data_IF_506524148910
#
_entry.id   IF_506524148910
#
_cell.length_a   1.000
_cell.length_b   1.000
_cell.length_c   1.000
_cell.angle_alpha   90.00
_cell.angle_beta   90.00
_cell.angle_gamma   90.00
#
_symmetry.space_group_name_H-M   'P 1'
#
loop_
_entity.id
_entity.type
_entity.pdbx_description
1 polymer ?
#
# COMPACT_ATOMS: atom_id res chain seq x y z
N UNK A 1 -13.05 -12.21 14.53
CA UNK A 1 -13.67 -11.18 13.53
C UNK A 1 -12.82 -10.44 13.71
N UNK A 2 -12.89 -9.14 12.42
CA UNK A 2 -11.58 -7.96 11.94
C UNK A 2 -12.12 -6.63 13.41
N UNK A 3 -11.00 -6.35 13.50
CA UNK A 3 -11.10 -4.95 14.37
C UNK A 3 -11.68 -3.28 13.81
N UNK A 4 -12.47 -3.20 14.17
CA UNK A 4 -13.49 -2.01 13.79
C UNK A 4 -14.13 -1.38 14.47
N UNK A 5 -14.11 0.55 14.32
CA UNK A 5 -14.29 1.47 15.22
C UNK A 5 -14.77 2.43 14.39
N UNK A 6 -16.14 2.67 14.51
CA UNK A 6 -17.00 3.35 13.33
C UNK A 6 -16.09 4.81 13.14
N UNK A 7 -14.98 5.29 14.41
CA UNK A 7 -14.35 6.59 14.53
C UNK A 7 -13.29 6.58 13.84
N UNK A 8 -12.46 5.22 13.48
CA UNK A 8 -11.65 5.41 12.73
C UNK A 8 -11.77 4.70 11.65
N UNK A 9 -11.22 5.35 10.02
CA UNK A 9 -11.18 4.99 9.01
C UNK A 9 -9.76 4.56 8.49
N UNK A 10 -9.52 3.33 8.03
CA UNK A 10 -9.01 2.81 7.76
C UNK A 10 -8.56 2.75 5.97
N UNK A 11 -7.93 3.04 5.92
CA UNK A 11 -7.78 3.56 4.09
C UNK A 11 -5.89 2.83 3.43
N UNK A 12 -6.40 1.83 2.83
CA UNK A 12 -4.87 1.02 2.22
C UNK A 12 -4.70 1.88 0.73
N UNK A 13 -3.56 2.59 0.91
CA UNK A 13 -2.86 3.19 -0.15
C UNK A 13 -1.64 2.19 -1.10
N UNK A 14 -1.83 1.57 -2.31
CA UNK A 14 -1.41 0.32 -3.13
C UNK A 14 -0.54 1.65 -4.11
N UNK A 15 0.71 1.69 -3.99
CA UNK A 15 1.76 1.69 -4.86
C UNK A 15 2.18 0.74 -6.00
N UNK A 16 1.22 1.25 -7.39
CA UNK A 16 1.62 -0.17 -8.12
C UNK A 16 2.14 0.42 -9.27
N UNK A 17 2.95 -0.51 -9.65
CA UNK A 17 3.90 -0.65 -10.51
C UNK A 17 3.53 -1.13 -11.93
N UNK A 18 1.78 -0.60 -12.58
CA UNK A 18 1.06 -0.94 -13.80
C UNK A 18 1.87 -0.68 -15.00
N UNK A 19 2.78 -1.13 -15.59
CA UNK A 19 3.69 -0.59 -16.96
C UNK A 19 3.22 -1.35 -18.02
N UNK A 20 2.56 -2.31 -17.96
CA UNK A 20 2.21 -3.22 -19.53
C UNK A 20 0.90 -3.71 -19.50
N UNK A 21 -0.10 -3.66 -20.43
CA UNK A 21 -0.95 -3.69 -20.56
C UNK A 21 -1.54 -5.37 -20.38
N UNK A 22 0.11 -6.20 -20.48
CA UNK A 22 -0.33 -7.57 -20.27
C UNK A 22 0.39 -8.34 -19.02
N UNK A 23 0.65 -7.72 -17.94
CA UNK A 23 1.14 -7.61 -16.66
C UNK A 23 0.14 -6.81 -15.67
N UNK A 24 0.27 -8.74 -15.14
CA UNK A 24 -0.85 -8.17 -13.96
C UNK A 24 -0.35 -7.33 -12.80
N UNK A 25 1.02 -6.93 -12.86
CA UNK A 25 1.74 -5.87 -12.20
C UNK A 25 1.90 -6.31 -10.69
N UNK A 26 2.76 -5.49 -9.81
CA UNK A 26 3.05 -6.17 -8.58
C UNK A 26 3.05 -4.50 -7.54
N UNK A 27 2.24 -4.49 -6.37
CA UNK A 27 2.31 -3.69 -5.14
C UNK A 27 3.37 -3.92 -4.56
N UNK A 28 4.36 -3.01 -4.87
CA UNK A 28 5.61 -2.51 -4.37
C UNK A 28 5.43 -1.64 -3.11
N UNK A 29 4.46 -0.82 -2.95
CA UNK A 29 4.18 -0.56 -1.26
C UNK A 29 2.90 -0.18 -1.15
N UNK A 30 2.89 -0.39 0.08
CA UNK A 30 1.60 -0.82 0.99
C UNK A 30 1.41 -0.08 1.76
N UNK A 31 0.61 0.88 2.41
CA UNK A 31 0.20 1.78 3.52
C UNK A 31 -1.13 1.99 4.25
N UNK A 32 -0.94 1.63 5.31
CA UNK A 32 -2.51 1.80 5.74
C UNK A 32 -2.88 2.81 6.22
N UNK A 33 -3.36 4.16 6.23
CA UNK A 33 -3.41 4.74 6.83
C UNK A 33 -4.74 4.66 7.75
N UNK A 34 -4.80 5.34 9.07
CA UNK A 34 -5.46 4.83 9.70
C UNK A 34 -6.19 6.88 10.24
N UNK A 35 -7.51 7.06 10.20
CA UNK A 35 -7.82 8.25 10.26
C UNK A 35 -8.36 8.28 11.63
N UNK A 36 -8.02 8.39 12.90
CA UNK A 36 -8.84 8.45 14.18
C UNK A 36 -8.99 9.58 14.44
N UNK A 37 -10.63 9.79 14.04
CA UNK A 37 -11.43 11.23 14.30
C UNK A 37 -11.56 10.86 15.67
N UNK A 38 -11.91 10.35 16.69
CA UNK A 38 -11.61 10.23 18.06
C UNK A 38 -10.77 10.88 18.86
N UNK A 39 -9.69 10.56 18.09
CA UNK A 39 -8.35 11.34 18.62
C UNK A 39 -7.44 12.71 18.40
N UNK A 40 -8.44 12.53 16.79
CA UNK A 40 -7.14 13.29 16.12
C UNK A 40 -6.52 13.28 15.84
N UNK A 41 -5.60 11.42 15.50
CA UNK A 41 -4.81 11.32 15.33
C UNK A 41 -4.61 10.60 13.72
N UNK A 42 -4.07 10.91 13.04
CA UNK A 42 -3.11 10.09 11.87
C UNK A 42 -2.12 9.10 12.29
N UNK A 43 -2.60 7.82 11.81
CA UNK A 43 -1.35 6.82 11.87
C UNK A 43 -0.78 6.07 10.79
N UNK A 44 0.17 6.02 10.18
CA UNK A 44 0.69 5.18 9.00
C UNK A 44 1.47 3.97 9.12
N UNK A 45 0.85 2.86 9.12
CA UNK A 45 1.36 2.03 9.02
C UNK A 45 1.55 0.98 7.92
N UNK A 46 3.22 0.91 7.34
CA UNK A 46 3.78 0.51 6.17
C UNK A 46 4.25 -1.09 6.10
N UNK A 47 3.24 -2.03 5.45
CA UNK A 47 3.67 -3.39 4.87
C UNK A 47 4.49 -3.70 4.37
N UNK A 48 5.39 -4.55 4.52
CA UNK A 48 6.68 -4.85 3.92
C UNK A 48 6.01 -5.68 2.68
N UNK A 49 6.81 -5.49 2.05
CA UNK A 49 6.54 -6.36 0.44
C UNK A 49 6.59 -8.07 0.33
N UNK A 50 7.39 -7.81 1.48
CA UNK A 50 8.11 -9.55 1.57
C UNK A 50 7.58 -10.46 2.44
N UNK A 51 6.64 -9.71 3.19
CA UNK A 51 5.80 -10.12 4.23
C UNK A 51 5.45 -11.59 4.05
N UNK A 52 6.03 -13.04 4.40
CA UNK A 52 5.52 -14.30 4.30
C UNK A 52 3.42 -14.44 4.99
N UNK A 53 3.17 -14.52 4.49
CA UNK A 53 1.34 -14.41 4.61
C UNK A 53 0.81 -15.31 4.33
N UNK A 54 -0.09 -15.83 4.88
CA UNK A 54 -1.66 -16.75 4.45
C UNK A 54 -2.66 -15.45 3.24
N UNK A 55 -2.22 -16.15 2.31
CA UNK A 55 -3.17 -15.55 0.73
C UNK A 55 -4.66 -16.91 0.87
N UNK A 56 -6.30 -16.20 1.52
CA UNK A 56 -6.98 -16.40 0.93
C UNK A 56 -7.49 -17.76 -0.10
N UNK A 57 -7.82 -18.77 0.27
CA UNK A 57 -8.00 -19.80 -1.27
C UNK A 57 -6.75 -19.66 -2.06
N UNK A 58 -5.15 -19.75 -1.45
CA UNK A 58 -3.96 -19.61 -2.46
C UNK A 58 -3.11 -20.62 -1.53
N UNK A 59 -2.67 -20.20 -0.44
CA UNK A 59 -1.67 -20.50 0.35
C UNK A 59 -0.35 -19.55 0.80
N UNK A 60 0.61 -19.87 1.61
CA UNK A 60 1.00 -19.02 1.73
C UNK A 60 2.38 -18.29 0.87
N UNK A 61 2.71 -17.09 0.79
CA UNK A 61 3.42 -16.52 -0.15
C UNK A 61 3.47 -14.66 0.56
N UNK A 62 4.56 -14.24 -0.41
CA UNK A 62 4.73 -12.68 0.15
C UNK A 62 3.40 -11.89 -0.19
N UNK A 63 3.62 -10.85 0.80
CA UNK A 63 2.34 -10.09 0.16
C UNK A 63 2.24 -9.55 -1.18
N UNK A 64 3.11 -9.22 -1.96
CA UNK A 64 2.83 -8.23 -3.02
C UNK A 64 1.93 -9.75 -3.92
N UNK A 65 2.10 -11.27 -3.61
CA UNK A 65 2.27 -11.96 -4.79
C UNK A 65 0.74 -11.92 -4.55
N UNK A 66 0.07 -11.66 -3.26
CA UNK A 66 -1.58 -11.40 -3.32
C UNK A 66 -2.19 -10.45 -4.64
N UNK A 67 -1.53 -9.61 -4.97
CA UNK A 67 -1.86 -8.45 -6.05
C UNK A 67 -1.80 -9.14 -7.35
N UNK A 68 -0.92 -9.97 -7.79
CA UNK A 68 -0.89 -10.17 -8.83
C UNK A 68 -1.27 -11.77 -9.17
N UNK A 69 -1.49 -12.35 -8.24
CA UNK A 69 -2.39 -14.24 -7.99
C UNK A 69 -3.97 -13.70 -7.68
N UNK A 70 -4.14 -12.63 -7.69
CA UNK A 70 -5.30 -11.98 -7.30
C UNK A 70 -6.10 -11.29 -8.47
N UNK A 71 -5.11 -11.66 -9.62
CA UNK A 71 -5.50 -10.97 -11.15
C UNK A 71 -5.02 -9.57 -11.42
N UNK A 72 -4.77 -8.80 -10.37
CA UNK A 72 -3.90 -7.41 -11.08
C UNK A 72 -5.21 -6.47 -10.51
N UNK A 73 -4.75 -5.14 -10.89
CA UNK A 73 -5.94 -3.81 -10.34
C UNK A 73 -6.88 -4.08 -9.60
N UNK A 74 -8.56 -4.09 -10.06
CA UNK A 74 -8.48 -4.05 -8.55
C UNK A 74 -9.18 -5.18 -7.78
N UNK A 75 -9.29 -6.49 -8.61
CA UNK A 75 -9.11 -8.09 -8.14
C UNK A 75 -7.83 -8.12 -7.78
N UNK A 76 -6.78 -7.85 -7.59
CA UNK A 76 -5.15 -7.74 -6.96
C UNK A 76 -5.57 -7.12 -5.75
N UNK A 77 -6.23 -5.92 -5.73
CA UNK A 77 -5.75 -4.76 -4.75
C UNK A 77 -7.56 -5.57 -3.62
N UNK A 78 -8.09 -5.77 -3.93
CA UNK A 78 -9.34 -6.94 -3.21
C UNK A 78 -8.57 -8.16 -2.01
N UNK A 79 -8.13 -8.31 -3.38
CA UNK A 79 -6.85 -9.70 -2.64
C UNK A 79 -6.32 -9.47 -1.74
N UNK A 80 -5.44 -8.79 -1.54
CA UNK A 80 -4.65 -8.02 -0.46
C UNK A 80 -5.06 -7.66 0.08
N UNK A 81 -6.10 -6.76 0.28
CA UNK A 81 -6.69 -6.26 1.30
C UNK A 81 -7.54 -7.54 2.43
N UNK A 82 -8.16 -8.51 1.54
CA UNK A 82 -8.34 -9.95 2.40
C UNK A 82 -7.14 -10.59 3.02
N UNK A 83 -6.59 -10.43 2.30
CA UNK A 83 -4.78 -10.65 2.76
C UNK A 83 -4.50 -10.40 4.11
N UNK A 84 -4.42 -8.74 4.07
CA UNK A 84 -4.25 -8.41 5.01
C UNK A 84 -5.34 -8.38 6.53
N UNK A 85 -6.34 -8.41 5.84
CA UNK A 85 -7.40 -8.41 7.20
C UNK A 85 -7.21 -9.78 7.90
N UNK A 86 -6.92 -11.16 7.46
CA UNK A 86 -6.98 -12.45 7.78
C UNK A 86 -5.49 -12.51 8.42
N UNK A 87 -4.64 -11.66 8.33
CA UNK A 87 -3.49 -12.34 8.83
C UNK A 87 -3.20 -11.05 9.84
N UNK A 88 -3.56 -9.49 9.98
CA UNK A 88 -3.57 -8.46 11.17
C UNK A 88 -4.69 -8.65 11.65
N UNK A 89 -5.90 -8.91 11.23
CA UNK A 89 -7.35 -9.03 11.86
C UNK A 89 -7.78 -7.52 12.01
N UNK A 90 -7.38 -6.40 10.86
CA UNK A 90 -7.49 -4.78 10.79
C UNK A 90 -8.93 -5.24 10.08
N UNK A 91 -10.22 -4.25 10.13
CA UNK A 91 -11.07 -3.80 8.75
C UNK A 91 -10.60 -3.06 8.04
N UNK A 92 -10.49 -3.19 6.82
CA UNK A 92 -9.73 -1.98 5.32
C UNK A 92 -11.32 -1.23 4.86
N UNK A 93 -11.66 -0.09 5.13
CA UNK A 93 -12.49 0.41 4.60
C UNK A 93 -12.72 0.82 3.17
N UNK A 94 -11.57 0.97 2.71
CA UNK A 94 -11.11 1.50 1.47
C UNK A 94 -9.59 1.60 1.28
N UNK A 95 -9.61 1.41 -0.28
CA UNK A 95 -8.32 1.30 -0.68
C UNK A 95 -7.83 2.21 -1.93
N UNK A 96 -7.01 2.88 -1.77
CA UNK A 96 -6.69 3.63 -3.12
C UNK A 96 -5.06 3.29 -4.14
N UNK A 97 -5.23 3.65 -5.18
CA UNK A 97 -3.70 3.06 -6.32
C UNK A 97 -2.70 4.86 -6.61
N UNK A 98 -2.01 4.73 -5.90
CA UNK A 98 -0.67 5.55 -5.93
C UNK A 98 -0.04 5.02 -7.46
N UNK A 99 -0.24 6.08 -8.39
CA UNK A 99 0.66 5.81 -9.35
C UNK A 99 1.80 6.85 -9.79
N UNK A 100 2.98 6.21 -9.46
CA UNK A 100 4.07 7.00 -9.74
C UNK A 100 4.40 7.71 -10.43
N UNK A 101 3.52 8.32 -11.90
CA UNK A 101 3.40 8.90 -12.56
C UNK A 101 3.35 9.99 -11.80
N UNK A 102 1.83 10.19 -11.35
CA UNK A 102 0.82 11.44 -10.87
C UNK A 102 1.85 11.76 -9.67
N UNK A 103 1.57 10.70 -9.65
CA UNK A 103 2.54 11.35 -7.36
C UNK A 103 3.35 12.69 -7.93
N UNK A 104 4.43 12.66 -8.48
CA UNK A 104 5.39 13.96 -8.43
C UNK A 104 4.32 15.60 -8.95
N UNK A 105 3.37 14.85 -10.14
CA UNK A 105 2.56 16.12 -10.20
C UNK A 105 1.79 16.23 -8.91
N UNK A 106 1.26 15.69 -7.85
CA UNK A 106 0.83 16.33 -6.76
C UNK A 106 1.64 17.14 -6.10
N UNK A 107 2.93 16.38 -5.76
CA UNK A 107 3.69 17.25 -5.29
C UNK A 107 4.00 18.84 -5.62
N UNK A 108 4.59 18.79 -6.71
CA UNK A 108 4.59 20.08 -7.50
C UNK A 108 3.48 20.92 -7.01
N UNK A 109 2.04 20.56 -7.32
CA UNK A 109 1.00 21.11 -6.97
C UNK A 109 1.05 22.03 -5.75
N UNK A 110 1.21 21.21 -5.00
CA UNK A 110 1.21 21.59 -3.12
C UNK A 110 2.92 22.15 -2.80
N UNK A 111 3.54 22.60 -3.58
CA UNK A 111 4.49 23.59 -3.21
C UNK A 111 5.52 23.05 -3.19
N UNK A 112 5.89 21.25 -3.26
CA UNK A 112 7.11 20.74 -2.99
C UNK A 112 7.37 20.09 -1.77
N UNK A 113 8.01 18.98 -0.84
CA UNK A 113 7.78 18.59 0.13
C UNK A 113 10.43 19.04 0.41
N UNK A 114 10.16 19.80 1.66
CA UNK A 114 11.59 19.62 1.53
C UNK A 114 12.04 18.47 2.12
N UNK A 115 12.77 17.23 1.88
CA UNK A 115 13.36 16.06 2.10
C UNK A 115 14.48 16.22 2.69
N UNK A 116 15.12 16.01 3.72
CA UNK A 116 16.11 15.90 4.37
C UNK A 116 17.01 14.56 3.84
N UNK A 117 17.95 14.55 3.12
CA UNK A 117 18.81 13.58 2.57
C UNK A 117 20.00 13.09 3.50
N UNK A 118 20.01 11.80 4.50
CA UNK A 118 20.35 11.48 5.48
C UNK A 118 21.96 11.22 5.07
N UNK A 119 22.00 10.51 3.81
CA UNK A 119 23.37 9.90 2.88
C UNK A 119 23.38 10.15 2.01
N UNK A 120 25.05 10.68 1.45
CA UNK A 120 25.46 10.99 0.10
C UNK A 120 25.48 10.04 -0.17
N UNK A 121 24.36 10.01 -1.68
CA UNK A 121 24.81 9.54 -2.87
C UNK A 121 23.58 10.07 -3.53
N UNK A 122 23.94 10.92 -4.55
CA UNK A 122 22.80 11.65 -5.75
C UNK A 122 22.64 10.23 -6.88
N UNK A 123 21.73 10.79 -7.73
CA UNK A 123 21.06 10.25 -8.77
C UNK A 123 21.59 9.15 -9.84
N UNK A 124 23.01 9.25 -9.51
CA UNK A 124 24.17 8.45 -10.33
C UNK A 124 25.13 7.36 -9.79
N UNK A 125 24.87 7.17 -8.01
CA UNK A 125 25.43 6.19 -7.49
C UNK A 125 26.42 6.53 -6.99
N UNK A 126 27.37 7.66 -7.22
CA UNK A 126 28.85 7.49 -6.61
C UNK A 126 28.52 8.38 -5.28
N UNK A 127 29.37 6.99 -4.10
CA UNK A 127 29.87 7.47 -2.81
C UNK A 127 30.23 8.81 -2.53
#
# INVERSE_FOLDING_TARGET
>A
GLYHDDAITNILLLGVDDYQASDSGRSDSMMLISVDTRHKKLKVTSFMRDMYVAIPGIGSNKLNAAYSLGGGKVAGAKKVVTTIEANFGVDIDRFAFVNYKNFPKIIDRLGGVPITLTDKKDRYGRT
#
